data_IF_863788885673
#
_entry.id   IF_863788885673
#
_cell.length_a   1.000
_cell.length_b   1.000
_cell.length_c   1.000
_cell.angle_alpha   90.00
_cell.angle_beta   90.00
_cell.angle_gamma   90.00
#
_symmetry.space_group_name_H-M   'P 1'
#
loop_
_entity.id
_entity.type
_entity.pdbx_description
1 polymer ?
#
# COMPACT_ATOMS: atom_id res chain seq x y z
N UNK A 1 -29.81 -3.50 11.31
CA UNK A 1 -29.93 -3.88 10.02
C UNK A 1 -29.47 -2.03 8.96
N UNK A 2 -28.39 -1.38 9.33
CA UNK A 2 -28.25 -0.54 8.52
C UNK A 2 -27.55 -0.70 7.44
N UNK A 3 -28.25 -0.35 6.45
CA UNK A 3 -27.93 -0.36 5.08
C UNK A 3 -26.54 0.39 4.76
N UNK A 4 -25.81 -0.38 4.13
CA UNK A 4 -24.51 0.14 3.90
C UNK A 4 -24.78 0.50 2.09
N UNK A 5 -25.65 1.60 1.89
CA UNK A 5 -25.80 2.38 0.89
C UNK A 5 -24.37 2.99 0.17
N UNK A 6 -24.10 1.94 -0.95
CA UNK A 6 -23.13 1.57 -2.02
C UNK A 6 -23.47 2.71 -2.56
N UNK A 7 -23.42 4.15 -2.27
CA UNK A 7 -23.68 5.62 -2.83
C UNK A 7 -22.24 5.55 -3.39
N UNK A 8 -21.69 4.82 -4.03
CA UNK A 8 -20.72 4.61 -5.00
C UNK A 8 -19.65 5.80 -5.55
N UNK A 9 -19.81 6.55 -5.40
CA UNK A 9 -19.61 7.77 -6.59
C UNK A 9 -20.00 8.95 -6.60
N UNK A 10 -19.94 9.69 -4.75
CA UNK A 10 -19.71 11.01 -4.66
C UNK A 10 -18.39 11.51 -5.63
N UNK A 11 -19.17 13.00 -5.99
CA UNK A 11 -17.75 13.48 -6.92
C UNK A 11 -16.58 13.77 -6.57
N UNK A 12 -16.97 14.32 -5.08
CA UNK A 12 -16.03 14.68 -4.07
C UNK A 12 -15.31 13.63 -3.50
N UNK A 13 -15.17 12.50 -3.52
CA UNK A 13 -14.70 11.02 -3.25
C UNK A 13 -13.54 10.60 -4.35
N UNK A 14 -14.01 10.98 -5.31
CA UNK A 14 -13.61 10.85 -6.62
C UNK A 14 -12.14 11.53 -7.12
N UNK A 15 -12.96 12.78 -6.77
CA UNK A 15 -11.77 14.21 -6.85
C UNK A 15 -10.70 13.93 -5.68
N UNK A 16 -11.05 13.62 -4.78
CA UNK A 16 -10.12 13.21 -3.55
C UNK A 16 -8.91 12.18 -3.74
N UNK A 17 -9.13 10.65 -4.42
CA UNK A 17 -8.66 10.24 -4.57
C UNK A 17 -7.96 10.50 -6.06
N UNK A 18 -8.33 11.00 -7.06
CA UNK A 18 -7.55 11.48 -8.32
C UNK A 18 -6.26 12.25 -7.95
N UNK A 19 -6.81 13.37 -7.00
CA UNK A 19 -5.78 14.32 -6.28
C UNK A 19 -4.61 13.51 -5.35
N UNK A 20 -5.00 12.85 -4.67
CA UNK A 20 -3.72 12.04 -4.16
C UNK A 20 -3.09 11.35 -5.11
N UNK A 21 -3.61 10.48 -5.83
CA UNK A 21 -2.77 9.71 -6.99
C UNK A 21 -1.94 11.10 -7.43
N UNK A 22 -3.00 12.01 -7.88
CA UNK A 22 -2.06 12.65 -8.82
C UNK A 22 -0.51 13.54 -7.99
N UNK A 23 -1.10 13.87 -6.91
CA UNK A 23 0.23 14.71 -5.97
C UNK A 23 0.92 13.20 -5.69
N UNK A 24 0.58 12.55 -4.96
CA UNK A 24 1.86 11.39 -4.41
C UNK A 24 2.49 10.47 -5.42
N UNK A 25 1.79 10.91 -7.00
CA UNK A 25 1.87 10.04 -8.27
C UNK A 25 3.68 11.24 -8.72
N UNK A 26 3.69 11.99 -8.05
CA UNK A 26 4.14 13.05 -9.04
C UNK A 26 5.46 13.09 -7.84
N UNK A 27 5.16 12.81 -6.61
CA UNK A 27 6.65 12.49 -5.39
C UNK A 27 7.35 11.00 -5.78
N UNK A 28 6.40 10.26 -5.96
CA UNK A 28 7.14 8.85 -6.98
C UNK A 28 8.13 9.24 -7.88
N UNK A 29 7.45 9.72 -9.13
CA UNK A 29 8.18 10.12 -10.25
C UNK A 29 9.20 10.82 -10.06
N UNK A 30 9.39 11.87 -8.90
CA UNK A 30 11.08 12.47 -8.59
C UNK A 30 12.10 12.04 -8.28
N UNK A 31 10.95 10.84 -6.91
CA UNK A 31 11.92 9.73 -5.86
C UNK A 31 12.48 8.74 -6.88
N UNK A 32 11.44 8.29 -7.80
CA UNK A 32 11.58 7.38 -7.69
C UNK A 32 11.58 6.00 -6.91
N UNK A 33 11.21 6.01 -5.17
CA UNK A 33 10.78 4.91 -4.66
C UNK A 33 9.39 4.52 -4.76
N UNK A 34 9.00 3.57 -4.18
CA UNK A 34 7.72 2.96 -4.43
C UNK A 34 6.21 3.98 -3.86
N UNK A 35 5.15 3.54 -3.83
CA UNK A 35 3.86 4.17 -3.38
C UNK A 35 4.44 5.10 -2.47
N UNK A 36 3.80 6.36 -2.28
CA UNK A 36 5.30 7.19 -0.87
C UNK A 36 3.96 6.85 0.03
N UNK A 37 4.39 6.96 0.91
CA UNK A 37 4.00 6.44 3.01
C UNK A 37 3.05 7.74 2.74
N UNK A 38 2.99 8.89 2.52
CA UNK A 38 1.75 10.00 2.19
C UNK A 38 0.18 9.41 1.76
N UNK A 39 0.38 8.69 0.87
CA UNK A 39 -0.70 7.92 0.03
C UNK A 39 -2.14 7.54 1.32
N UNK A 40 -1.18 6.47 1.57
CA UNK A 40 -1.84 5.82 2.77
C UNK A 40 -2.51 6.48 3.81
N UNK A 41 -1.63 7.54 4.28
CA UNK A 41 -2.15 8.60 5.21
C UNK A 41 -3.70 9.43 4.92
N UNK A 42 -2.99 9.98 4.01
CA UNK A 42 -4.27 10.95 2.91
C UNK A 42 -5.42 10.20 2.88
N UNK A 43 -5.38 9.23 2.44
CA UNK A 43 -6.59 8.01 2.14
C UNK A 43 -7.23 7.43 3.10
N UNK A 44 -6.92 7.68 4.30
CA UNK A 44 -7.51 6.90 5.76
C UNK A 44 -7.99 7.42 6.28
N UNK A 45 -7.68 8.94 6.09
CA UNK A 45 -8.31 9.71 6.84
C UNK A 45 -9.60 10.45 6.16
N UNK A 46 -9.87 9.45 5.00
CA UNK A 46 -11.48 9.98 4.07
C UNK A 46 -12.01 8.41 4.21
N UNK A 47 -11.39 7.00 3.83
CA UNK A 47 -11.97 5.97 3.56
C UNK A 47 -11.49 5.42 5.02
N UNK A 48 -11.97 4.13 5.04
CA UNK A 48 -11.64 2.91 6.08
C UNK A 48 -10.42 1.95 5.35
N UNK A 49 -9.36 2.25 6.31
CA UNK A 49 -8.39 1.15 5.96
C UNK A 49 -7.86 0.11 4.86
N UNK A 50 -8.69 -0.92 4.50
CA UNK A 50 -9.16 -1.73 4.27
C UNK A 50 -9.45 -1.56 2.38
N UNK A 51 -10.80 -0.40 2.61
CA UNK A 51 -10.72 0.36 1.38
C UNK A 51 -9.29 1.05 0.66
N UNK A 52 -8.81 2.08 1.72
CA UNK A 52 -7.78 3.25 1.17
C UNK A 52 -6.58 1.96 0.41
N UNK A 53 -6.27 0.72 1.52
CA UNK A 53 -5.33 -0.16 0.42
C UNK A 53 -5.68 -0.63 -0.22
N UNK A 54 -6.97 -1.18 -1.00
CA UNK A 54 -7.37 -1.87 -1.91
C UNK A 54 -7.40 -0.85 -3.33
N UNK A 55 -7.27 0.16 -2.62
CA UNK A 55 -7.37 1.63 -4.08
C UNK A 55 -5.73 1.73 -4.33
N UNK A 56 -5.15 1.51 -3.48
CA UNK A 56 -3.91 2.05 -3.72
C UNK A 56 -2.95 0.93 -4.44
N UNK A 57 -3.06 -0.82 -3.60
CA UNK A 57 -2.98 -1.82 -4.30
C UNK A 57 -3.04 -2.24 -5.66
N UNK A 58 -4.11 -2.42 -6.18
CA UNK A 58 -4.57 -3.12 -7.18
C UNK A 58 -3.76 -1.87 -8.69
N UNK A 59 -3.95 -0.47 -8.66
CA UNK A 59 -3.44 0.23 -9.54
C UNK A 59 -1.55 0.12 -9.63
N UNK A 60 -1.34 0.06 -8.48
CA UNK A 60 0.24 0.12 -8.22
C UNK A 60 1.33 -0.86 -8.22
N UNK A 61 0.34 -1.99 -7.93
CA UNK A 61 0.55 -3.54 -8.64
C UNK A 61 0.92 -3.89 -10.13
N UNK A 62 -0.29 -3.12 -10.84
CA UNK A 62 -0.25 -3.22 -12.49
C UNK A 62 0.67 -2.63 -12.94
N UNK A 63 1.04 -1.21 -12.35
CA UNK A 63 2.06 -0.33 -12.76
C UNK A 63 3.23 -1.00 -12.56
N UNK A 64 3.55 -1.63 -11.32
CA UNK A 64 5.31 -2.28 -11.26
C UNK A 64 4.59 -3.22 -12.14
N UNK A 65 3.95 -3.96 -12.22
CA UNK A 65 4.30 -5.53 -12.94
C UNK A 65 4.71 -4.89 -14.38
N UNK A 66 3.91 -4.26 -15.14
CA UNK A 66 4.27 -3.32 -16.14
C UNK A 66 5.45 -3.33 -16.61
N UNK A 67 6.09 -2.20 -15.16
CA UNK A 67 7.31 -1.81 -15.30
C UNK A 67 8.52 -2.73 -15.29
N UNK A 68 8.36 -3.61 -14.66
CA UNK A 68 9.00 -4.25 -14.17
C UNK A 68 9.26 -5.63 -15.57
N UNK A 69 8.16 -5.46 -16.21
CA UNK A 69 8.06 -6.24 -18.08
C UNK A 69 9.10 -5.19 -18.88
N UNK A 70 8.43 -4.26 -19.16
CA UNK A 70 9.10 -3.35 -19.81
C UNK A 70 10.81 -3.37 -19.48
N UNK A 71 11.04 -3.07 -18.74
CA UNK A 71 12.68 -3.02 -18.19
C UNK A 71 13.84 -3.61 -18.53
N UNK A 72 13.44 -5.26 -18.66
CA UNK A 72 14.55 -5.84 -19.53
C UNK A 72 15.20 -6.87 -18.09
N UNK A 73 15.58 -5.91 -17.16
CA UNK A 73 16.72 -6.65 -16.11
C UNK A 73 16.30 -7.71 -14.95
N UNK A 74 14.75 -7.71 -14.85
CA UNK A 74 14.11 -8.47 -13.85
C UNK A 74 14.74 -9.34 -12.93
N UNK A 75 14.73 -10.58 -14.06
CA UNK A 75 15.67 -11.69 -13.52
C UNK A 75 16.84 -11.43 -13.29
N UNK A 76 17.80 -10.77 -13.70
CA UNK A 76 19.36 -10.52 -12.81
C UNK A 76 18.90 -9.36 -11.99
N UNK A 77 18.04 -8.75 -11.58
CA UNK A 77 18.12 -7.87 -10.58
C UNK A 77 17.37 -8.61 -9.13
N UNK A 78 16.60 -9.40 -9.30
CA UNK A 78 16.19 -10.66 -9.09
C UNK A 78 17.38 -12.04 -8.12
N UNK A 79 18.07 -12.06 -9.03
CA UNK A 79 18.95 -12.80 -8.77
C UNK A 79 20.25 -12.27 -7.96
N UNK A 80 20.42 -10.40 -7.78
CA UNK A 80 21.15 -10.42 -7.34
C UNK A 80 21.09 -9.80 -5.90
N UNK A 81 19.55 -9.67 -5.44
CA UNK A 81 18.70 -8.83 -4.47
C UNK A 81 18.13 -10.45 -3.47
N UNK A 82 18.56 -11.31 -4.08
CA UNK A 82 17.81 -12.39 -3.49
C UNK A 82 17.73 -13.06 -2.03
N UNK A 83 19.10 -12.10 -1.34
CA UNK A 83 19.03 -11.94 0.55
C UNK A 83 18.21 -11.28 0.84
N UNK A 84 17.57 -9.78 0.34
CA UNK A 84 17.09 -9.38 0.82
C UNK A 84 15.54 -9.50 0.73
N UNK A 85 15.36 -9.96 -0.63
CA UNK A 85 14.01 -10.56 -0.86
C UNK A 85 13.94 -11.17 0.43
N UNK A 86 14.34 -12.87 0.18
CA UNK A 86 14.13 -13.80 1.47
C UNK A 86 14.00 -13.05 2.24
N UNK A 87 14.67 -12.09 3.07
CA UNK A 87 14.59 -11.77 4.52
C UNK A 87 13.73 -10.44 4.75
N UNK A 88 13.35 -10.15 3.88
CA UNK A 88 12.07 -9.25 3.48
C UNK A 88 10.44 -9.89 3.75
N UNK A 89 11.02 -10.87 2.86
CA UNK A 89 9.72 -11.83 3.15
C UNK A 89 9.28 -12.55 4.63
N UNK A 90 10.55 -13.23 4.66
CA UNK A 90 10.68 -13.84 6.34
C UNK A 90 9.66 -12.80 7.14
N UNK A 91 10.67 -11.30 7.05
CA UNK A 91 10.53 -10.51 8.58
C UNK A 91 9.14 -10.02 8.46
N UNK A 92 8.64 -9.88 6.83
CA UNK A 92 6.94 -8.87 7.06
C UNK A 92 6.48 -10.57 7.08
N UNK A 93 6.26 -11.66 6.78
CA UNK A 93 5.42 -12.70 6.98
C UNK A 93 5.23 -12.45 8.95
N UNK A 94 6.68 -12.50 9.82
CA UNK A 94 6.50 -12.13 11.03
C UNK A 94 5.82 -10.87 11.46
N UNK A 95 6.02 -10.05 10.98
CA UNK A 95 5.36 -8.52 11.05
C UNK A 95 4.18 -8.94 11.46
N UNK A 96 3.73 -9.39 10.13
CA UNK A 96 2.07 -10.11 9.89
C UNK A 96 1.29 -10.68 11.02
N UNK A 97 2.29 -11.40 11.43
CA UNK A 97 1.38 -12.61 12.38
C UNK A 97 1.95 -12.19 13.73
N UNK A 98 2.81 -11.52 14.12
CA UNK A 98 2.94 -11.07 15.53
C UNK A 98 1.95 -10.37 15.75
N UNK A 99 1.02 -9.02 15.54
CA UNK A 99 0.12 -8.79 16.40
C UNK A 99 -1.33 -9.44 16.29
N UNK A 100 -1.07 -10.56 15.80
CA UNK A 100 -2.21 -11.26 15.58
C UNK A 100 -2.55 -12.82 17.15
N UNK A 101 -0.88 -12.65 17.46
CA UNK A 101 -0.35 -13.91 18.52
C UNK A 101 0.03 -12.92 19.82
N UNK A 102 0.26 -11.50 20.19
CA UNK A 102 0.47 -10.50 20.74
C UNK A 102 -0.77 -10.22 21.62
N UNK A 103 -1.30 -10.63 22.61
CA UNK A 103 -2.73 -9.98 23.26
C UNK A 103 -2.65 -8.35 23.02
N UNK A 104 -3.21 -8.02 22.79
CA UNK A 104 -3.71 -5.99 22.74
C UNK A 104 -3.14 -5.63 24.02
N UNK A 105 -3.69 -6.34 25.19
CA UNK A 105 -3.44 -5.95 26.37
C UNK A 105 -2.01 -5.77 26.42
N UNK A 106 -0.85 -6.27 26.04
CA UNK A 106 0.32 -5.82 26.47
C UNK A 106 0.93 -4.52 26.05
N UNK A 107 0.46 -4.22 24.81
CA UNK A 107 0.14 -2.88 24.38
C UNK A 107 -0.12 -2.17 25.25
N UNK A 108 -1.46 -2.54 25.62
CA UNK A 108 -2.41 -1.43 26.57
C UNK A 108 -2.19 -1.54 28.36
N UNK A 109 -1.74 -2.38 28.77
CA UNK A 109 -0.75 -2.41 29.32
C UNK A 109 0.13 -1.68 30.07
N UNK A 110 1.18 -1.22 28.70
CA UNK A 110 1.97 0.23 28.58
C UNK A 110 2.13 1.31 28.73
N UNK A 111 0.86 1.68 28.57
CA UNK A 111 0.35 3.15 28.29
C UNK A 111 -0.90 3.47 29.37
#
# INVERSE_FOLDING_TARGET
MTRYKWTMFEPVMLLLVVATFLSTGTVKAVIGLGLPTVSPGLLTAALDLPTAMALLLVPSFVRNVCQASTGGHALTILGRFRPFLVMATVTVWIGATAPTRVDLDLFLGLF
#
